data_IF_258740741908
#
_entry.id   IF_258740741908
#
_cell.length_a   1.000
_cell.length_b   1.000
_cell.length_c   1.000
_cell.angle_alpha   90.00
_cell.angle_beta   90.00
_cell.angle_gamma   90.00
#
_symmetry.space_group_name_H-M   'P 1'
#
loop_
_entity.id
_entity.type
_entity.pdbx_description
1 polymer ?
#
# COMPACT_ATOMS: atom_id res chain seq x y z
N UNK A 1 -16.55 13.62 -25.75
CA UNK A 1 -15.33 13.38 -25.24
C UNK A 1 -13.72 13.66 -25.33
N UNK A 2 -13.11 13.51 -25.02
CA UNK A 2 -11.58 14.54 -25.15
C UNK A 2 -10.83 13.29 -25.19
N UNK A 3 -10.05 13.20 -26.61
CA UNK A 3 -8.88 12.40 -26.91
C UNK A 3 -7.33 13.63 -26.18
N UNK A 4 -6.77 12.55 -25.71
CA UNK A 4 -5.35 13.35 -25.22
C UNK A 4 -5.01 14.32 -24.04
N UNK A 5 -6.16 14.00 -23.33
CA UNK A 5 -6.43 15.23 -22.04
C UNK A 5 -5.06 15.00 -21.31
N UNK A 6 -4.16 13.78 -21.09
CA UNK A 6 -3.13 13.92 -20.62
C UNK A 6 -1.87 14.51 -21.36
N UNK A 7 -1.76 14.84 -22.35
CA UNK A 7 -0.99 15.51 -23.55
C UNK A 7 -0.92 17.09 -22.97
N UNK A 8 -2.29 17.89 -22.23
CA UNK A 8 -2.62 19.03 -22.29
C UNK A 8 -1.42 19.44 -21.17
N UNK A 9 -0.79 20.46 -20.93
CA UNK A 9 -0.68 21.30 -20.13
C UNK A 9 -1.87 21.44 -19.19
N UNK A 10 -1.16 21.98 -18.16
CA UNK A 10 -2.17 22.37 -16.59
C UNK A 10 -3.21 23.44 -17.15
N UNK A 11 -2.84 24.11 -17.90
CA UNK A 11 -3.60 25.53 -18.10
C UNK A 11 -4.60 24.94 -19.13
N UNK A 12 -4.24 23.98 -20.26
CA UNK A 12 -5.18 23.91 -21.17
C UNK A 12 -6.59 22.81 -20.05
N UNK A 13 -5.86 21.78 -19.53
CA UNK A 13 -6.77 21.15 -18.83
C UNK A 13 -7.55 22.10 -17.77
N UNK A 14 -7.62 23.04 -17.07
CA UNK A 14 -8.59 24.08 -16.18
C UNK A 14 -9.28 24.27 -17.09
N UNK A 15 -8.85 24.94 -18.39
CA UNK A 15 -9.75 25.37 -19.52
C UNK A 15 -10.78 24.61 -20.01
N UNK A 16 -10.30 23.57 -20.18
CA UNK A 16 -11.23 22.56 -20.72
C UNK A 16 -12.30 22.38 -19.86
N UNK A 17 -12.20 21.93 -18.32
CA UNK A 17 -12.57 21.33 -17.46
C UNK A 17 -13.77 22.97 -16.85
N UNK A 18 -13.56 24.01 -16.72
CA UNK A 18 -14.17 25.15 -17.05
C UNK A 18 -15.22 25.35 -18.01
N UNK A 19 -14.96 24.90 -19.47
CA UNK A 19 -16.01 25.49 -20.32
C UNK A 19 -16.65 23.98 -20.45
N UNK A 20 -16.40 22.68 -19.98
CA UNK A 20 -17.27 21.57 -19.67
C UNK A 20 -18.36 21.61 -18.84
N UNK A 21 -18.16 22.12 -17.51
CA UNK A 21 -18.22 22.02 -16.43
C UNK A 21 -18.99 23.10 -15.65
N UNK A 22 -18.27 24.35 -15.59
CA UNK A 22 -18.72 25.52 -14.66
C UNK A 22 -19.93 26.14 -15.73
N UNK A 23 -21.07 26.92 -15.11
CA UNK A 23 -21.62 28.04 -15.93
C UNK A 23 -21.24 29.12 -15.53
N UNK A 24 -19.82 29.40 -14.83
CA UNK A 24 -19.72 30.83 -14.59
C UNK A 24 -18.14 31.22 -14.66
N UNK A 25 -17.33 31.06 -15.56
CA UNK A 25 -16.07 31.11 -16.28
C UNK A 25 -15.10 31.79 -15.01
N UNK A 26 -16.12 32.76 -13.74
CA UNK A 26 -15.36 33.21 -12.91
C UNK A 26 -14.90 32.48 -11.91
N UNK A 27 -15.78 31.39 -11.74
CA UNK A 27 -15.62 29.86 -10.73
C UNK A 27 -14.24 29.86 -10.98
N UNK A 28 -13.43 30.10 -12.28
CA UNK A 28 -12.25 29.18 -12.70
C UNK A 28 -11.12 29.05 -11.56
N UNK A 29 -11.34 30.55 -11.09
CA UNK A 29 -10.03 31.34 -10.14
C UNK A 29 -10.16 29.98 -9.07
N UNK A 30 -10.98 29.16 -8.28
CA UNK A 30 -10.70 28.52 -7.70
C UNK A 30 -9.67 27.31 -7.71
N UNK A 31 -9.10 27.18 -9.03
CA UNK A 31 -8.07 26.43 -9.32
C UNK A 31 -6.69 26.98 -8.84
N UNK A 32 -6.66 28.61 -8.95
CA UNK A 32 -5.55 29.08 -8.96
C UNK A 32 -5.18 29.22 -7.39
N UNK A 33 -6.75 29.56 -6.67
CA UNK A 33 -6.24 30.41 -5.70
C UNK A 33 -5.91 29.33 -5.04
N UNK A 34 -5.14 28.66 -4.95
CA UNK A 34 -4.44 27.49 -3.41
C UNK A 34 -3.30 26.56 -4.47
N UNK A 35 -2.53 27.66 -5.75
CA UNK A 35 -1.55 27.59 -6.20
C UNK A 35 -0.15 27.86 -5.22
N UNK A 36 0.43 27.11 -5.08
CA UNK A 36 1.72 27.44 -4.02
C UNK A 36 2.70 28.58 -4.80
N UNK A 37 3.98 28.73 -4.43
CA UNK A 37 5.27 29.21 -4.76
C UNK A 37 5.70 28.59 -6.36
N UNK A 38 6.22 29.04 -7.13
CA UNK A 38 6.40 28.78 -8.51
C UNK A 38 7.00 27.18 -7.94
N UNK A 39 8.36 27.15 -7.17
CA UNK A 39 8.81 25.77 -7.31
C UNK A 39 8.48 24.59 -6.32
N UNK A 40 7.53 25.38 -5.47
CA UNK A 40 6.57 24.25 -4.59
C UNK A 40 4.91 23.97 -5.41
N UNK A 41 4.58 24.47 -6.15
CA UNK A 41 3.86 23.96 -7.22
C UNK A 41 4.11 23.59 -8.15
N UNK A 42 5.64 23.44 -8.62
CA UNK A 42 6.03 22.66 -9.89
C UNK A 42 6.06 21.38 -9.37
N UNK A 43 6.69 20.77 -7.64
CA UNK A 43 7.02 19.85 -6.98
C UNK A 43 5.56 19.05 -7.06
N UNK A 44 4.53 19.54 -6.71
CA UNK A 44 3.04 19.47 -6.70
C UNK A 44 2.68 18.91 -7.56
N UNK A 45 2.39 19.83 -8.84
CA UNK A 45 2.24 19.50 -9.92
C UNK A 45 2.97 17.73 -10.79
N UNK A 46 4.29 17.45 -10.21
CA UNK A 46 5.00 16.48 -10.36
C UNK A 46 4.72 15.10 -9.98
N UNK A 47 3.43 15.23 -8.66
CA UNK A 47 3.59 13.82 -8.13
C UNK A 47 2.21 13.24 -8.39
N UNK A 48 1.77 13.62 -9.52
CA UNK A 48 0.37 12.98 -10.27
C UNK A 48 0.27 13.25 -10.98
N UNK A 49 -0.19 12.45 -12.66
CA UNK A 49 -0.35 13.04 -13.74
C UNK A 49 -1.90 13.89 -13.70
N UNK A 50 -1.68 14.60 -14.66
CA UNK A 50 -3.04 15.37 -14.95
C UNK A 50 -3.54 16.42 -13.93
N UNK A 51 -2.44 16.79 -12.94
CA UNK A 51 -2.99 17.95 -11.87
C UNK A 51 -3.42 19.16 -12.84
N UNK A 52 -4.49 19.37 -12.15
CA UNK A 52 -5.45 20.96 -12.14
C UNK A 52 -5.25 22.07 -11.41
N UNK A 53 -4.78 21.56 -10.13
CA UNK A 53 -4.68 22.39 -9.22
C UNK A 53 -4.49 21.71 -7.68
N UNK A 54 -4.26 22.16 -6.64
CA UNK A 54 -4.10 22.23 -5.69
C UNK A 54 -5.78 21.57 -4.58
N UNK A 55 -5.95 20.74 -3.15
CA UNK A 55 -6.86 20.49 -2.85
C UNK A 55 -6.56 20.47 -1.13
N UNK A 56 -6.85 21.20 -0.44
CA UNK A 56 -6.17 21.77 0.73
C UNK A 56 -6.87 20.99 1.96
N UNK A 57 -6.62 20.24 2.56
CA UNK A 57 -7.32 19.87 3.91
C UNK A 57 -6.41 20.88 5.45
N UNK A 58 -7.12 21.08 6.33
CA UNK A 58 -6.69 20.83 7.31
C UNK A 58 -5.56 20.20 7.56
N UNK A 59 -4.66 20.72 8.23
CA UNK A 59 -3.35 19.70 9.21
C UNK A 59 -3.36 20.00 10.56
N UNK A 60 -4.14 19.26 11.11
CA UNK A 60 -4.14 18.75 13.20
C UNK A 60 -3.51 18.34 13.40
N UNK A 61 -3.18 17.97 14.92
CA UNK A 61 -2.62 17.22 15.68
C UNK A 61 -3.65 16.49 17.03
N UNK A 62 -3.66 15.24 17.05
CA UNK A 62 -3.55 15.12 18.63
C UNK A 62 -2.75 14.39 19.27
N UNK A 63 -2.73 14.94 20.50
CA UNK A 63 -1.54 14.86 21.74
C UNK A 63 -2.27 13.79 22.69
N UNK A 64 -1.33 13.28 23.79
CA UNK A 64 -1.73 12.29 24.67
C UNK A 64 -1.63 11.10 24.00
N UNK A 65 -1.08 10.19 23.34
CA UNK A 65 -0.71 9.40 22.97
C UNK A 65 -0.26 8.82 23.85
N UNK A 66 -0.64 7.71 24.58
CA UNK A 66 0.70 7.03 25.62
C UNK A 66 0.76 5.86 25.02
N UNK A 67 1.97 5.96 24.70
CA UNK A 67 2.49 4.21 23.72
C UNK A 67 3.16 3.29 24.26
N UNK A 68 3.80 2.42 24.88
CA UNK A 68 4.60 1.54 25.65
C UNK A 68 5.13 2.62 26.46
N UNK A 69 4.68 3.30 27.02
CA UNK A 69 5.18 3.85 28.40
C UNK A 69 5.60 5.36 27.80
N UNK A 70 5.47 6.05 25.96
CA UNK A 70 5.87 7.01 25.92
C UNK A 70 4.75 7.94 24.94
N UNK A 71 4.55 8.99 25.39
CA UNK A 71 4.22 10.29 24.75
C UNK A 71 4.36 10.94 23.45
N UNK A 72 3.38 10.51 22.56
CA UNK A 72 3.29 10.94 20.99
C UNK A 72 2.17 12.13 21.04
N UNK A 73 2.39 12.62 19.99
CA UNK A 73 1.12 13.44 19.59
C UNK A 73 1.00 13.29 18.15
N UNK A 74 -0.23 12.86 17.87
CA UNK A 74 -0.41 12.40 16.23
C UNK A 74 -0.54 13.14 14.98
N UNK A 75 -0.23 13.39 14.10
CA UNK A 75 -0.73 14.12 13.09
C UNK A 75 -1.89 13.91 12.61
N UNK A 76 -3.08 14.51 11.92
CA UNK A 76 -4.03 14.40 11.25
C UNK A 76 -4.31 14.93 10.09
N UNK A 77 -4.88 15.19 9.32
CA UNK A 77 -5.71 15.28 7.93
C UNK A 77 -6.85 14.99 7.76
N UNK A 78 -8.00 16.11 7.79
CA UNK A 78 -9.29 15.53 7.49
C UNK A 78 -10.19 17.02 7.47
N UNK A 79 -11.21 16.57 6.77
CA UNK A 79 -12.11 17.25 6.56
C UNK A 79 -13.39 17.62 7.27
N UNK A 80 -13.10 16.85 8.74
CA UNK A 80 -14.40 16.68 9.29
C UNK A 80 -14.44 17.60 10.96
N UNK A 81 -15.27 18.08 11.35
CA UNK A 81 -15.17 18.77 12.69
C UNK A 81 -15.42 17.49 13.84
N UNK A 82 -14.77 18.01 14.92
CA UNK A 82 -15.06 17.12 16.07
C UNK A 82 -14.14 15.78 16.28
N UNK A 83 -13.68 15.26 14.86
CA UNK A 83 -13.14 14.11 14.88
C UNK A 83 -11.69 14.46 15.86
N UNK A 84 -11.15 15.27 15.62
CA UNK A 84 -9.60 15.23 16.11
C UNK A 84 -10.00 15.42 17.50
N UNK A 85 -10.98 16.19 17.98
CA UNK A 85 -11.78 16.69 19.33
C UNK A 85 -11.81 15.43 20.27
N UNK A 86 -11.85 14.41 19.77
CA UNK A 86 -12.67 12.80 19.72
C UNK A 86 -11.74 11.53 19.96
N UNK A 87 -10.65 12.10 19.10
CA UNK A 87 -9.40 11.09 19.06
C UNK A 87 -8.38 11.68 20.16
N UNK A 88 -8.63 13.21 20.64
CA UNK A 88 -7.23 13.28 21.90
C UNK A 88 -7.83 13.48 23.22
N UNK A 89 -9.54 13.42 23.19
CA UNK A 89 -10.31 12.93 24.30
C UNK A 89 -9.94 11.39 24.65
N UNK A 90 -9.89 10.50 23.72
CA UNK A 90 -9.98 9.10 23.79
C UNK A 90 -8.74 9.13 24.31
N UNK A 91 -7.52 9.80 23.42
CA UNK A 91 -6.36 9.47 23.86
C UNK A 91 -5.56 9.76 25.07
N UNK A 92 -6.02 10.91 25.91
CA UNK A 92 -6.29 11.32 26.92
C UNK A 92 -6.72 10.40 28.27
N UNK A 93 -8.35 9.57 27.61
CA UNK A 93 -8.88 9.05 28.35
C UNK A 93 -8.45 7.76 28.74
N UNK A 94 -7.40 7.08 27.59
CA UNK A 94 -6.66 5.57 27.75
C UNK A 94 -5.16 6.16 28.86
N UNK A 95 -4.38 7.32 28.05
CA UNK A 95 -3.28 7.31 28.84
C UNK A 95 -3.36 7.30 30.56
N UNK A 96 -4.43 7.76 30.79
CA UNK A 96 -5.18 8.01 32.23
C UNK A 96 -5.01 6.32 32.72
N UNK A 97 -5.27 5.53 31.95
CA UNK A 97 -5.40 4.10 32.77
C UNK A 97 -4.17 3.24 32.29
N UNK A 98 -3.10 3.57 31.57
CA UNK A 98 -1.64 3.40 31.61
C UNK A 98 -1.59 2.84 30.27
N UNK A 99 -2.37 3.58 29.07
CA UNK A 99 -2.10 3.89 27.88
C UNK A 99 -2.20 2.53 26.64
N UNK A 100 -2.05 2.43 25.89
CA UNK A 100 -1.77 1.62 24.59
C UNK A 100 -0.31 0.68 24.96
N UNK A 101 -0.57 -1.05 24.66
CA UNK A 101 0.30 -1.62 24.91
C UNK A 101 0.79 -2.43 23.47
N UNK A 102 1.47 -2.08 22.70
CA UNK A 102 1.69 -2.04 21.46
C UNK A 102 2.57 -3.61 20.83
N UNK A 103 2.53 -3.84 20.09
CA UNK A 103 3.23 -5.36 19.53
C UNK A 103 3.35 -5.90 18.34
N UNK A 104 4.08 -5.07 17.39
CA UNK A 104 4.51 -5.80 16.12
C UNK A 104 4.65 -7.42 15.85
N UNK A 105 3.47 -7.76 15.21
CA UNK A 105 3.24 -9.65 15.38
C UNK A 105 4.25 -9.91 13.93
N UNK A 106 3.90 -9.45 13.19
CA UNK A 106 4.86 -9.51 11.52
C UNK A 106 4.88 -8.23 10.71
N UNK A 107 6.18 -7.96 10.17
CA UNK A 107 6.17 -7.07 9.26
C UNK A 107 6.04 -7.61 7.90
N UNK A 108 5.92 -8.82 7.24
CA UNK A 108 5.50 -9.60 6.56
C UNK A 108 4.36 -8.91 4.88
N UNK A 109 5.12 -8.47 3.81
CA UNK A 109 4.78 -8.06 2.97
C UNK A 109 4.29 -9.02 1.75
N UNK A 110 3.70 -8.77 0.62
CA UNK A 110 2.98 -9.66 -0.03
C UNK A 110 3.32 -9.38 -1.49
N UNK A 111 3.91 -10.33 -2.43
CA UNK A 111 3.94 -9.82 -4.07
C UNK A 111 3.39 -11.17 -4.60
N UNK A 112 2.81 -10.44 -5.70
CA UNK A 112 2.48 -11.89 -6.84
C UNK A 112 3.01 -11.86 -8.13
N UNK A 113 2.94 -13.11 -8.66
CA UNK A 113 3.23 -13.51 -9.73
C UNK A 113 1.95 -14.26 -10.58
N UNK A 114 1.19 -13.54 -11.37
CA UNK A 114 0.33 -14.10 -12.52
C UNK A 114 0.32 -14.82 -13.68
N UNK A 115 0.84 -16.11 -13.53
CA UNK A 115 0.72 -16.58 -14.47
C UNK A 115 -0.35 -17.27 -14.86
N UNK A 116 -0.47 -17.68 -16.59
CA UNK A 116 -1.37 -18.15 -17.10
C UNK A 116 -0.96 -19.92 -18.06
N UNK A 117 -1.30 -20.83 -17.54
CA UNK A 117 -0.48 -22.20 -18.20
C UNK A 117 -1.56 -23.44 -18.68
N UNK A 118 -1.82 -23.82 -20.06
CA UNK A 118 -2.15 -24.69 -20.47
C UNK A 118 -1.87 -25.42 -20.47
N UNK A 119 -0.91 -26.11 -19.96
CA UNK A 119 0.11 -27.50 -19.90
C UNK A 119 -0.43 -28.34 -18.39
N UNK A 120 0.60 -29.71 -18.77
CA UNK A 120 0.09 -30.58 -16.89
C UNK A 120 0.55 -29.54 -15.94
N UNK A 121 -0.70 -29.54 -14.69
CA UNK A 121 -0.50 -29.17 -13.68
C UNK A 121 1.19 -29.62 -13.29
N UNK A 122 1.43 -30.92 -13.00
CA UNK A 122 2.54 -31.51 -12.44
C UNK A 122 3.88 -31.22 -13.13
N UNK A 123 3.83 -31.08 -14.45
CA UNK A 123 4.71 -30.36 -14.89
C UNK A 123 5.05 -29.24 -14.58
N UNK A 124 4.34 -28.20 -14.61
CA UNK A 124 4.10 -27.03 -13.92
C UNK A 124 4.93 -26.67 -12.93
N UNK A 125 4.69 -27.62 -11.28
CA UNK A 125 5.09 -27.33 -10.24
C UNK A 125 7.10 -28.23 -10.08
N UNK A 126 6.63 -29.03 -11.03
CA UNK A 126 8.36 -29.72 -11.24
C UNK A 126 8.95 -28.39 -11.83
N UNK A 127 8.28 -28.16 -12.85
CA UNK A 127 9.75 -26.73 -13.44
C UNK A 127 9.69 -25.42 -12.39
N UNK A 128 8.56 -25.72 -11.57
CA UNK A 128 9.04 -24.01 -10.87
C UNK A 128 9.73 -24.88 -9.55
N UNK A 129 9.63 -25.84 -8.87
CA UNK A 129 10.82 -26.54 -8.01
C UNK A 129 12.15 -26.86 -8.34
N UNK A 130 12.14 -26.78 -9.57
CA UNK A 130 13.73 -26.74 -10.61
C UNK A 130 14.40 -25.62 -10.48
N UNK A 131 13.72 -24.21 -10.82
CA UNK A 131 13.92 -22.95 -11.11
C UNK A 131 13.75 -22.15 -9.53
N UNK A 132 13.36 -22.28 -8.90
CA UNK A 132 12.97 -21.89 -7.43
C UNK A 132 14.38 -21.79 -6.84
N UNK A 133 15.50 -21.77 -6.68
CA UNK A 133 16.91 -21.08 -6.09
C UNK A 133 17.55 -20.22 -7.27
N UNK A 134 17.09 -20.27 -8.29
CA UNK A 134 17.55 -19.16 -9.16
C UNK A 134 16.91 -17.92 -9.32
N UNK A 135 15.26 -18.13 -9.23
CA UNK A 135 14.48 -16.73 -8.46
C UNK A 135 15.14 -16.35 -6.85
N UNK A 136 15.37 -16.78 -6.31
CA UNK A 136 16.52 -15.98 -5.10
C UNK A 136 17.72 -15.49 -5.42
N UNK A 137 18.50 -16.51 -6.53
CA UNK A 137 20.12 -16.06 -7.19
C UNK A 137 19.49 -15.05 -7.69
N UNK A 138 18.80 -14.48 -8.87
CA UNK A 138 18.50 -13.57 -9.85
C UNK A 138 18.45 -12.13 -9.26
N UNK A 139 17.63 -12.61 -8.05
CA UNK A 139 17.30 -11.77 -7.77
C UNK A 139 18.37 -10.78 -6.20
N UNK A 140 18.77 -11.90 -6.25
CA UNK A 140 20.53 -11.05 -5.24
C UNK A 140 21.15 -9.81 -5.71
N UNK A 141 21.59 -9.00 -6.54
CA UNK A 141 22.09 -7.56 -6.47
C UNK A 141 20.56 -7.00 -6.10
N UNK A 142 19.20 -6.96 -5.95
CA UNK A 142 18.31 -6.06 -5.82
C UNK A 142 18.32 -6.19 -4.28
N UNK A 143 18.13 -7.40 -3.48
CA UNK A 143 17.62 -7.37 -2.21
C UNK A 143 19.03 -7.22 -1.40
N UNK A 144 20.42 -7.24 -1.52
CA UNK A 144 21.59 -6.92 -0.91
C UNK A 144 21.44 -5.43 -0.09
N UNK A 145 20.64 -4.59 -0.38
CA UNK A 145 20.59 -3.37 0.63
C UNK A 145 19.16 -3.80 1.62
N UNK A 146 18.30 -4.72 1.08
CA UNK A 146 17.68 -4.79 2.29
C UNK A 146 17.86 -5.84 3.30
N UNK A 147 18.34 -6.45 2.52
CA UNK A 147 19.50 -8.20 3.14
C UNK A 147 19.97 -7.50 4.45
N UNK A 148 21.04 -6.10 3.87
CA UNK A 148 21.26 -5.62 5.20
C UNK A 148 20.56 -5.02 6.28
N UNK A 149 19.46 -4.62 6.28
CA UNK A 149 18.60 -4.06 7.36
C UNK A 149 18.03 -5.53 7.48
N UNK A 150 18.25 -6.72 7.45
CA UNK A 150 17.31 -7.51 7.97
C UNK A 150 16.32 -8.02 7.24
N UNK A 151 15.67 -7.94 6.16
CA UNK A 151 14.89 -7.82 5.43
C UNK A 151 15.28 -8.64 4.05
N UNK A 152 14.43 -8.79 2.97
CA UNK A 152 14.46 -9.32 2.25
C UNK A 152 13.13 -10.10 1.83
N UNK A 153 13.68 -11.55 0.63
CA UNK A 153 12.56 -12.23 0.27
C UNK A 153 12.38 -13.43 1.55
N UNK A 154 11.39 -13.52 2.36
CA UNK A 154 11.05 -14.64 3.28
C UNK A 154 10.91 -15.95 2.00
N UNK A 155 10.25 -15.98 1.14
CA UNK A 155 9.37 -17.53 0.52
C UNK A 155 9.22 -17.39 -0.70
N UNK A 156 8.88 -18.14 -1.50
CA UNK A 156 8.56 -18.18 -2.86
C UNK A 156 7.94 -19.36 -2.91
N UNK A 157 6.49 -19.37 -3.38
CA UNK A 157 5.52 -20.45 -3.37
C UNK A 157 4.47 -20.13 -4.29
N UNK A 158 4.73 -21.24 -5.48
CA UNK A 158 3.88 -21.07 -6.72
C UNK A 158 2.14 -22.03 -5.60
N UNK A 159 1.58 -21.60 -6.11
CA UNK A 159 -0.06 -21.69 -5.80
C UNK A 159 -1.09 -22.11 -6.65
N UNK A 160 -1.60 -23.09 -6.62
CA UNK A 160 -2.72 -23.73 -7.81
C UNK A 160 -3.88 -22.81 -7.40
N UNK A 161 -4.20 -21.56 -8.73
CA UNK A 161 -5.72 -20.77 -8.23
C UNK A 161 -6.51 -21.57 -9.43
N UNK A 162 -6.68 -22.74 -9.57
CA UNK A 162 -7.39 -23.24 -10.96
C UNK A 162 -8.84 -23.57 -10.47
N UNK A 163 -9.21 -23.69 -9.29
CA UNK A 163 -10.24 -23.74 -9.02
C UNK A 163 -10.90 -22.60 -8.87
N UNK A 164 -9.99 -21.36 -8.98
CA UNK A 164 -10.81 -20.10 -9.38
C UNK A 164 -10.94 -19.80 -10.90
N UNK A 165 -10.26 -19.82 -11.63
CA UNK A 165 -10.02 -19.98 -12.94
C UNK A 165 -9.14 -20.88 -13.47
N UNK A 166 -10.00 -21.09 -14.33
CA UNK A 166 -9.00 -22.32 -15.02
C UNK A 166 -7.64 -21.81 -15.92
N UNK A 167 -6.65 -22.85 -16.16
CA UNK A 167 -5.28 -22.37 -16.21
C UNK A 167 -4.32 -21.44 -15.64
N UNK A 168 -4.87 -21.15 -14.38
CA UNK A 168 -4.57 -19.95 -13.42
C UNK A 168 -3.62 -20.35 -12.36
N UNK A 169 -2.61 -19.53 -12.08
CA UNK A 169 -1.25 -20.02 -11.22
C UNK A 169 -1.04 -18.93 -10.27
N UNK A 170 -0.21 -19.00 -9.02
CA UNK A 170 0.17 -17.62 -8.69
C UNK A 170 1.45 -17.89 -7.86
N UNK A 171 2.36 -17.27 -8.56
CA UNK A 171 3.88 -17.29 -7.23
C UNK A 171 3.32 -16.47 -6.27
N UNK A 172 3.26 -16.80 -5.61
CA UNK A 172 3.24 -15.76 -4.10
C UNK A 172 4.53 -15.85 -2.87
N UNK A 173 5.14 -14.58 -3.03
CA UNK A 173 6.00 -14.29 -2.91
C UNK A 173 6.26 -12.99 -1.64
N UNK A 174 6.59 -13.84 -0.25
CA UNK A 174 6.64 -12.87 0.89
C UNK A 174 7.83 -11.97 1.28
N UNK A 175 7.60 -10.87 1.56
CA UNK A 175 8.98 -10.24 1.64
C UNK A 175 8.97 -9.32 3.38
N UNK A 176 10.66 -9.26 3.80
CA UNK A 176 10.16 -8.52 5.06
C UNK A 176 11.12 -6.94 4.81
N UNK A 177 10.30 -6.13 4.42
CA UNK A 177 11.04 -5.04 4.17
C UNK A 177 11.56 -3.57 5.41
N UNK A 178 11.25 -4.26 6.28
CA UNK A 178 11.50 -3.44 7.81
C UNK A 178 10.40 -2.32 7.50
N UNK A 179 10.40 -1.34 8.33
CA UNK A 179 10.04 -0.09 8.38
C UNK A 179 9.82 0.48 6.73
N UNK A 180 10.26 0.21 5.93
CA UNK A 180 9.83 0.51 4.79
C UNK A 180 8.47 0.07 4.16
N UNK A 181 8.10 1.11 3.58
CA UNK A 181 6.22 0.31 2.84
C UNK A 181 6.77 -0.63 1.78
N UNK A 182 8.38 -0.53 0.61
CA UNK A 182 9.00 -1.51 -0.17
C UNK A 182 8.05 -1.71 -1.76
N UNK A 183 7.52 -1.08 -2.01
CA UNK A 183 6.80 -1.35 -3.17
C UNK A 183 7.76 -1.09 -4.53
N UNK A 184 8.78 -0.71 -4.44
CA UNK A 184 9.53 -0.32 -5.41
C UNK A 184 10.37 -1.62 -5.25
N UNK A 185 10.97 -1.88 -4.58
CA UNK A 185 11.80 -3.39 -4.26
C UNK A 185 11.09 -4.38 -4.21
N UNK A 186 9.74 -4.69 -3.99
CA UNK A 186 9.27 -5.92 -4.10
C UNK A 186 8.87 -5.75 -5.46
N UNK A 187 8.51 -4.89 -6.20
CA UNK A 187 7.58 -4.48 -7.75
C UNK A 187 9.35 -5.10 -8.57
N UNK A 188 10.41 -4.78 -8.30
CA UNK A 188 11.64 -4.98 -8.76
C UNK A 188 12.04 -6.23 -9.08
N UNK A 189 11.95 -6.79 -7.63
CA UNK A 189 12.24 -8.69 -7.70
C UNK A 189 11.15 -9.47 -8.00
N UNK A 190 10.05 -9.39 -8.19
CA UNK A 190 8.71 -9.57 -8.80
C UNK A 190 9.03 -9.78 -10.65
N UNK A 191 9.17 -8.48 -10.90
CA UNK A 191 9.41 -7.96 -12.37
C UNK A 191 10.92 -9.01 -12.73
N UNK A 192 12.25 -9.34 -11.95
CA UNK A 192 12.94 -9.90 -12.28
C UNK A 192 12.96 -11.28 -11.98
N UNK A 193 11.99 -11.87 -11.13
CA UNK A 193 11.38 -13.33 -11.10
C UNK A 193 10.78 -13.60 -12.44
N UNK A 194 9.69 -12.92 -12.65
CA UNK A 194 8.81 -12.92 -14.06
C UNK A 194 9.74 -13.40 -14.93
N UNK A 195 10.85 -12.67 -15.27
CA UNK A 195 11.57 -12.56 -16.76
C UNK A 195 12.80 -13.62 -16.23
N UNK A 196 12.80 -14.35 -15.31
CA UNK A 196 13.04 -15.61 -15.05
C UNK A 196 12.32 -16.93 -15.17
N UNK A 197 11.15 -16.82 -15.03
CA UNK A 197 10.50 -18.19 -15.17
C UNK A 197 10.26 -17.78 -16.46
N UNK A 198 9.99 -16.75 -17.28
CA UNK A 198 9.60 -16.90 -18.83
C UNK A 198 10.58 -17.54 -19.40
N UNK A 199 11.99 -17.10 -19.20
CA UNK A 199 12.99 -17.52 -19.85
C UNK A 199 13.22 -18.82 -19.59
N UNK A 200 13.19 -19.70 -18.18
CA UNK A 200 13.32 -21.03 -18.00
C UNK A 200 12.46 -21.83 -18.81
N UNK A 201 11.35 -21.33 -18.64
CA UNK A 201 9.70 -22.18 -19.10
C UNK A 201 10.35 -22.34 -20.39
N UNK A 202 10.56 -21.57 -21.81
CA UNK A 202 10.93 -21.68 -22.79
C UNK A 202 12.12 -22.83 -23.23
N UNK A 203 12.75 -23.41 -21.49
CA UNK A 203 13.73 -24.46 -22.13
C UNK A 203 13.12 -25.63 -21.31
N UNK A 204 12.65 -25.42 -20.52
CA UNK A 204 11.79 -26.75 -19.88
C UNK A 204 10.82 -27.35 -19.55
N UNK A 205 9.72 -26.38 -19.69
CA UNK A 205 8.47 -26.75 -20.40
C UNK A 205 8.08 -27.18 -22.06
N UNK A 206 7.69 -28.13 -22.37
CA UNK A 206 7.48 -29.46 -23.15
C UNK A 206 6.32 -29.47 -24.04
N UNK A 207 5.30 -28.98 -23.17
CA UNK A 207 3.64 -28.59 -23.53
C UNK A 207 3.20 -27.65 -22.88
N UNK A 208 2.22 -26.38 -23.53
CA UNK A 208 1.61 -25.62 -22.74
C UNK A 208 2.72 -24.24 -23.14
N UNK A 209 1.98 -22.93 -23.24
CA UNK A 209 2.63 -21.89 -23.61
C UNK A 209 2.28 -21.61 -21.65
N UNK A 210 3.52 -20.97 -21.17
CA UNK A 210 3.99 -20.06 -20.18
C UNK A 210 3.32 -18.53 -20.26
N UNK A 211 2.54 -18.44 -19.87
CA UNK A 211 2.33 -16.53 -19.91
C UNK A 211 2.36 -15.75 -18.48
N UNK A 212 3.43 -14.76 -18.36
CA UNK A 212 3.42 -14.04 -17.18
C UNK A 212 1.97 -12.95 -17.48
N UNK A 213 0.58 -13.19 -16.71
CA UNK A 213 -0.25 -11.74 -16.93
C UNK A 213 0.11 -10.84 -15.88
N UNK A 214 0.93 -10.85 -15.18
CA UNK A 214 1.00 -9.44 -14.32
C UNK A 214 2.04 -9.76 -13.00
N UNK A 215 3.15 -9.46 -12.52
CA UNK A 215 3.68 -9.05 -11.62
C UNK A 215 3.62 -7.99 -10.81
N UNK A 216 2.85 -8.20 -9.28
CA UNK A 216 2.74 -6.83 -8.68
C UNK A 216 2.96 -6.74 -7.26
N UNK A 217 3.18 -5.88 -6.37
CA UNK A 217 2.62 -5.86 -4.76
C UNK A 217 1.55 -6.24 -4.57
N UNK A 218 0.95 -6.91 -3.81
CA UNK A 218 -0.14 -7.10 -2.98
C UNK A 218 -0.95 -6.21 -1.69
N UNK A 219 -2.15 -5.59 -2.29
CA UNK A 219 -2.78 -4.63 -0.87
C UNK A 219 -2.99 -5.56 0.44
N UNK A 220 -3.27 -7.01 -0.44
CA UNK A 220 -4.07 -8.01 0.82
C UNK A 220 -2.38 -8.64 1.50
N UNK A 221 -2.15 -7.78 2.74
CA UNK A 221 -0.70 -8.32 3.68
C UNK A 221 -1.52 -8.82 4.51
N UNK A 222 -2.03 -10.13 4.85
CA UNK A 222 -2.77 -10.39 6.10
C UNK A 222 -1.85 -10.70 7.75
N UNK A 223 -0.54 -10.56 6.93
CA UNK A 223 0.05 -11.19 8.40
C UNK A 223 1.19 -9.82 8.22
N UNK A 224 0.76 -8.63 8.16
CA UNK A 224 1.73 -7.60 8.60
C UNK A 224 0.86 -6.72 9.02
N UNK A 225 0.99 -7.10 11.03
CA UNK A 225 -0.01 -7.45 12.15
C UNK A 225 0.80 -6.26 13.03
N UNK A 226 0.00 -5.45 13.52
CA UNK A 226 0.21 -4.84 14.58
C UNK A 226 -1.05 -5.05 15.96
N UNK A 227 -0.43 -5.59 17.07
CA UNK A 227 -1.48 -5.44 18.00
C UNK A 227 -1.17 -4.35 18.79
N UNK A 228 -2.71 -3.78 18.96
CA UNK A 228 -2.66 -2.46 20.03
C UNK A 228 -3.66 -3.36 21.06
N UNK A 229 -3.37 -2.80 22.41
CA UNK A 229 -4.40 -3.61 23.15
C UNK A 229 -4.06 -1.97 24.46
N UNK A 230 -6.05 -2.15 25.37
CA UNK A 230 -5.82 -1.21 26.39
C UNK A 230 -6.79 -1.66 27.51
N UNK A 231 -6.66 -1.24 28.42
CA UNK A 231 -6.89 -1.77 29.94
C UNK A 231 -7.60 -1.05 30.42
N UNK A 232 -9.00 -0.99 30.98
CA UNK A 232 -9.47 -0.20 32.09
C UNK A 232 -10.70 -0.91 33.28
N UNK A 233 -10.60 -0.23 33.72
CA UNK A 233 -11.83 -0.73 35.27
C UNK A 233 -13.06 -0.52 34.71
N UNK A 234 -13.89 -1.41 34.58
CA UNK A 234 -15.18 -1.29 34.30
C UNK A 234 -15.67 0.32 34.53
N UNK A 235 -15.03 0.34 36.02
CA UNK A 235 -15.99 1.60 36.54
C UNK A 235 -15.18 3.09 35.87
N UNK A 236 -14.32 2.89 35.30
CA UNK A 236 -14.00 4.03 34.78
C UNK A 236 -14.54 4.07 33.41
N UNK A 237 -15.40 3.45 32.65
CA UNK A 237 -15.98 3.65 31.80
C UNK A 237 -17.07 3.83 31.53
N UNK A 238 -17.45 4.56 32.74
CA UNK A 238 -19.25 5.08 33.41
C UNK A 238 -19.21 6.68 32.44
N UNK A 239 -20.18 6.92 31.40
CA UNK A 239 -20.53 7.90 30.55
C UNK A 239 -21.50 8.82 31.38
N UNK A 240 -21.72 9.78 31.82
CA UNK A 240 -22.73 10.63 32.37
C UNK A 240 -23.19 9.69 33.21
N UNK A 241 -25.31 9.42 33.62
CA UNK A 241 -25.33 8.71 34.48
C UNK A 241 -25.31 6.99 33.73
N UNK A 242 -24.64 6.76 32.79
CA UNK A 242 -24.40 5.42 32.73
C UNK A 242 -23.53 4.68 33.18
N UNK A 243 -23.72 3.99 34.02
CA UNK A 243 -22.60 2.75 34.03
C UNK A 243 -22.03 1.80 33.58
N UNK A 244 -20.33 2.12 33.64
CA UNK A 244 -19.72 1.25 32.50
C UNK A 244 -20.07 -0.19 32.44
N UNK A 245 -20.51 -0.95 33.14
CA UNK A 245 -20.91 -2.35 33.04
C UNK A 245 -21.59 -2.74 32.18
N UNK A 246 -22.67 -1.51 31.37
CA UNK A 246 -23.65 -1.44 30.34
C UNK A 246 -22.81 -1.61 28.64
N UNK A 247 -21.47 -1.49 28.72
CA UNK A 247 -21.05 -1.24 27.56
C UNK A 247 -19.97 -2.83 27.31
#
# INVERSE_FOLDING_TARGET
MIKGFSKLTKEEKRQWICQQYLSDPSQAEVFTSYDLNENLQKLHDDFIENTIGNYILPFAVAPNFLIDGHYYTVPMVLEESSVVAAVSKAAKFWSEQGGFLCQVRSMEKVGHIHLFFEGDKQELFQFFSTIEHLLYEQTQGITENMRKRGGGISSIILKDMTDSLEHYYQVFVTFLTGDAMGANFINSCLEKMSQTIEQEAITHLSHGALEVLMSILSNYTPQCLVRAEVSAPVSRMSFNDIEGKVF
#
